data_IF_242530153259
#
_entry.id   IF_242530153259
#
_cell.length_a   1.000
_cell.length_b   1.000
_cell.length_c   1.000
_cell.angle_alpha   90.00
_cell.angle_beta   90.00
_cell.angle_gamma   90.00
#
_symmetry.space_group_name_H-M   'P 1'
#
loop_
_entity.id
_entity.type
_entity.pdbx_description
1 polymer ?
#
# COMPACT_ATOMS: atom_id res chain seq x y z
N UNK A 1 -0.35 15.46 11.65
CA UNK A 1 -0.38 16.09 10.73
C UNK A 1 -0.64 17.59 10.48
N UNK A 2 0.75 18.48 10.39
CA UNK A 2 0.71 19.89 10.40
C UNK A 2 -1.09 19.80 9.83
N UNK A 3 -1.36 21.05 10.09
CA UNK A 3 -2.64 22.03 9.66
C UNK A 3 -2.27 23.75 9.24
N UNK A 4 -1.95 23.88 10.29
CA UNK A 4 -1.26 25.15 9.73
C UNK A 4 -0.01 25.95 10.69
N UNK A 5 0.20 27.30 9.87
CA UNK A 5 1.45 27.64 10.77
C UNK A 5 1.13 29.29 10.69
N UNK A 6 1.54 29.66 11.95
CA UNK A 6 1.09 31.19 12.33
C UNK A 6 -0.36 31.68 11.43
N UNK A 7 -1.44 31.00 11.62
CA UNK A 7 -2.93 31.00 11.23
C UNK A 7 -2.52 30.42 9.16
N UNK A 8 -2.03 30.53 8.77
CA UNK A 8 -1.45 30.17 6.88
C UNK A 8 -1.78 28.61 7.14
N UNK A 9 -2.98 28.37 6.46
CA UNK A 9 -2.95 26.66 5.92
C UNK A 9 -0.91 25.96 5.58
N UNK A 10 -1.08 25.00 6.08
CA UNK A 10 0.21 23.78 5.52
C UNK A 10 -0.60 22.82 5.05
N UNK A 11 -0.07 22.71 3.78
CA UNK A 11 -0.32 21.77 2.68
C UNK A 11 0.79 20.93 1.96
N UNK A 12 1.41 21.82 2.01
CA UNK A 12 2.81 20.58 1.52
C UNK A 12 3.91 21.07 2.41
N UNK A 13 4.97 20.89 2.44
CA UNK A 13 6.72 20.76 2.71
C UNK A 13 7.30 22.44 2.66
N UNK A 14 7.03 22.38 1.00
CA UNK A 14 7.20 24.00 0.94
C UNK A 14 6.04 25.46 1.82
N UNK A 15 5.17 24.99 1.72
CA UNK A 15 4.57 25.72 2.46
C UNK A 15 4.97 25.89 4.12
N UNK A 16 5.02 25.11 4.77
CA UNK A 16 6.06 24.86 5.95
C UNK A 16 6.93 25.69 6.22
N UNK A 17 8.53 25.23 4.88
CA UNK A 17 9.55 25.88 4.62
C UNK A 17 9.29 27.04 4.71
N UNK A 18 8.47 27.76 3.96
CA UNK A 18 8.15 29.21 3.94
C UNK A 18 7.75 29.43 5.06
N UNK A 19 6.80 28.61 5.48
CA UNK A 19 6.70 29.75 7.19
C UNK A 19 7.43 29.63 7.99
N UNK A 20 8.25 28.76 8.00
CA UNK A 20 9.60 28.72 8.46
C UNK A 20 10.55 30.00 8.94
N UNK A 21 11.07 30.25 7.12
CA UNK A 21 11.96 31.17 6.25
C UNK A 21 11.45 32.21 7.25
N UNK A 22 9.89 32.72 6.84
CA UNK A 22 9.27 33.95 7.29
C UNK A 22 8.93 34.59 8.84
N UNK A 23 9.73 33.31 9.63
CA UNK A 23 9.16 33.67 11.06
C UNK A 23 10.83 34.05 11.21
N UNK A 24 11.93 34.05 10.53
CA UNK A 24 13.44 34.89 10.70
C UNK A 24 13.85 34.31 12.67
N UNK A 25 13.34 33.20 12.68
CA UNK A 25 14.27 33.06 14.02
C UNK A 25 13.04 33.24 15.32
N UNK A 26 11.67 34.00 14.71
CA UNK A 26 10.91 34.41 16.15
C UNK A 26 10.05 33.02 15.83
N UNK A 27 9.31 32.92 17.36
CA UNK A 27 8.85 31.75 17.66
C UNK A 27 6.76 31.57 16.69
N UNK A 28 7.24 30.46 15.82
CA UNK A 28 5.96 29.81 15.23
C UNK A 28 4.93 29.22 15.85
N UNK A 29 3.80 29.33 15.82
CA UNK A 29 2.72 28.87 16.55
C UNK A 29 2.41 27.59 15.50
N UNK A 30 2.08 26.62 15.35
CA UNK A 30 1.76 25.40 14.83
C UNK A 30 0.93 24.51 15.38
N UNK A 31 -0.39 24.74 14.55
CA UNK A 31 -1.45 23.55 14.43
C UNK A 31 -1.15 22.39 13.60
N UNK A 32 -1.38 21.57 14.70
CA UNK A 32 -1.66 19.81 14.06
C UNK A 32 -2.32 18.78 14.72
N UNK A 33 -2.74 17.94 13.90
CA UNK A 33 -3.60 16.87 14.40
C UNK A 33 -2.35 15.11 14.48
N UNK A 34 -3.52 15.04 15.23
CA UNK A 34 -2.62 13.76 16.25
C UNK A 34 -3.64 13.31 16.49
N UNK A 35 -4.26 11.49 16.55
CA UNK A 35 -4.75 10.80 16.89
C UNK A 35 -6.58 11.65 16.76
N UNK A 36 -6.58 12.12 15.18
CA UNK A 36 -8.43 13.10 15.54
C UNK A 36 -8.64 14.18 16.08
N UNK A 37 -7.13 14.36 17.16
CA UNK A 37 -7.34 15.81 17.92
C UNK A 37 -6.76 17.11 17.52
N UNK A 38 -7.00 18.37 17.41
CA UNK A 38 -6.14 19.08 17.74
C UNK A 38 -4.96 19.89 18.19
N UNK A 39 -4.37 20.00 17.90
CA UNK A 39 -3.09 20.54 19.19
C UNK A 39 -2.32 22.04 18.81
N UNK A 40 -1.93 22.68 19.64
CA UNK A 40 -1.06 23.80 18.89
C UNK A 40 0.06 23.55 19.89
N UNK A 41 1.06 24.06 19.03
CA UNK A 41 2.87 23.99 19.58
C UNK A 41 3.26 25.48 18.76
N UNK A 42 4.07 25.50 19.58
CA UNK A 42 5.39 26.93 19.69
C UNK A 42 6.95 26.21 18.93
N UNK A 43 7.27 26.70 17.84
CA UNK A 43 8.67 26.24 17.12
C UNK A 43 9.28 27.38 17.23
N UNK A 44 10.58 27.01 17.45
CA UNK A 44 11.46 28.29 17.47
C UNK A 44 12.52 28.30 16.50
N UNK A 45 12.49 28.59 15.17
CA UNK A 45 13.64 28.24 14.10
C UNK A 45 14.64 28.98 14.54
N UNK A 46 15.87 27.63 14.31
CA UNK A 46 17.27 28.08 14.26
C UNK A 46 18.09 28.27 13.16
N UNK A 47 18.68 29.52 12.66
CA UNK A 47 19.90 29.28 11.51
C UNK A 47 20.44 28.73 11.49
N UNK A 48 20.72 27.87 10.16
CA UNK A 48 22.08 27.10 10.24
C UNK A 48 23.25 27.72 9.51
N UNK A 49 24.17 27.25 9.88
CA UNK A 49 25.75 28.17 8.91
C UNK A 49 25.43 28.67 7.42
N UNK A 50 24.03 28.56 6.59
CA UNK A 50 24.37 29.44 5.55
C UNK A 50 22.93 30.18 5.80
N UNK A 51 22.41 30.35 7.00
CA UNK A 51 21.41 31.30 7.45
C UNK A 51 20.22 30.78 7.01
N UNK A 52 20.12 29.82 6.64
CA UNK A 52 18.42 29.28 6.61
C UNK A 52 17.68 28.73 7.92
N UNK A 53 16.77 29.19 8.22
CA UNK A 53 15.54 28.74 9.15
C UNK A 53 15.15 27.46 9.18
N UNK A 54 15.74 26.53 10.34
CA UNK A 54 15.61 25.02 10.53
C UNK A 54 13.97 25.13 11.51
N UNK A 55 13.20 24.66 12.39
CA UNK A 55 12.43 23.87 12.92
C UNK A 55 13.01 22.72 13.57
N UNK A 56 13.65 22.11 13.30
CA UNK A 56 14.59 20.85 13.83
C UNK A 56 13.31 19.37 13.78
N UNK A 57 12.38 19.66 13.10
CA UNK A 57 11.18 18.54 12.89
C UNK A 57 11.46 17.89 11.61
N UNK A 58 11.21 16.75 11.44
CA UNK A 58 10.76 15.80 10.35
C UNK A 58 9.43 16.08 9.71
N UNK A 59 9.45 16.03 8.71
CA UNK A 59 8.19 16.02 8.25
C UNK A 59 7.99 15.15 6.45
N UNK A 60 7.18 14.86 6.42
CA UNK A 60 6.99 14.00 4.85
C UNK A 60 5.16 14.60 4.60
N UNK A 61 5.08 15.02 2.95
CA UNK A 61 3.93 15.63 2.32
C UNK A 61 3.77 14.04 1.48
N UNK A 62 4.73 13.69 1.34
CA UNK A 62 4.58 12.81 0.27
C UNK A 62 4.59 10.90 0.67
N UNK A 63 4.15 10.03 0.16
CA UNK A 63 4.59 8.90 0.32
C UNK A 63 4.97 8.27 -0.88
N UNK A 64 5.46 7.26 -1.39
CA UNK A 64 5.49 6.31 -2.68
C UNK A 64 5.83 5.08 -2.14
N UNK A 65 5.27 3.79 -3.04
CA UNK A 65 6.14 2.65 -2.22
C UNK A 65 5.58 1.78 -3.66
N UNK A 66 5.96 1.02 -3.77
CA UNK A 66 5.87 -0.41 -4.54
C UNK A 66 4.85 -1.53 -4.24
N UNK A 67 3.86 -1.78 -4.97
CA UNK A 67 2.46 -2.56 -3.98
C UNK A 67 2.23 -3.05 -5.47
N UNK A 68 0.93 -3.88 -5.88
CA UNK A 68 0.12 -4.71 -7.07
C UNK A 68 -1.19 -4.22 -6.48
N UNK A 69 -1.50 -3.52 -7.55
CA UNK A 69 -3.14 -4.06 -8.30
C UNK A 69 -3.39 -4.99 -8.63
N UNK A 70 -4.53 -5.17 -7.30
CA UNK A 70 -5.35 -6.53 -7.68
C UNK A 70 -6.27 -7.27 -8.49
N UNK A 71 -6.83 -5.93 -8.61
CA UNK A 71 -7.95 -6.50 -9.68
C UNK A 71 -8.14 -4.82 -10.24
N UNK A 72 -9.44 -4.75 -11.26
CA UNK A 72 -9.58 -3.80 -12.18
C UNK A 72 -11.15 -4.46 -12.24
N UNK A 73 -12.09 -3.47 -11.86
CA UNK A 73 -13.62 -3.38 -12.51
C UNK A 73 -13.59 -2.12 -13.68
N UNK A 74 -13.42 -2.90 -14.98
CA UNK A 74 -13.75 -2.23 -15.90
C UNK A 74 -15.00 -1.59 -16.62
N UNK A 75 -15.71 -2.31 -16.16
CA UNK A 75 -17.01 -1.58 -16.11
C UNK A 75 -17.48 -0.19 -15.25
N UNK A 76 -16.80 -0.40 -13.93
CA UNK A 76 -16.77 0.90 -13.18
C UNK A 76 -15.76 1.78 -13.30
N UNK A 77 -14.71 1.21 -14.15
CA UNK A 77 -13.40 2.01 -14.20
C UNK A 77 -12.61 2.28 -12.37
N UNK A 78 -13.24 0.94 -11.77
CA UNK A 78 -12.82 1.02 -9.99
C UNK A 78 -11.42 -0.22 -10.24
N UNK A 79 -10.14 0.79 -9.17
CA UNK A 79 -9.19 -0.67 -9.23
C UNK A 79 -9.12 -0.86 -7.59
N UNK A 80 -8.62 -2.20 -7.14
CA UNK A 80 -8.72 -2.55 -5.98
C UNK A 80 -6.90 -2.75 -5.60
N UNK A 81 -6.32 -2.60 -4.43
CA UNK A 81 -4.63 -3.13 -3.96
C UNK A 81 -4.26 -2.89 -3.32
N UNK A 82 -3.55 -3.67 -2.58
CA UNK A 82 -2.55 -3.92 -1.41
C UNK A 82 -2.89 -4.89 -0.57
N UNK A 83 -4.18 -5.10 -0.65
CA UNK A 83 -4.94 -6.05 0.94
C UNK A 83 -4.79 -4.99 1.85
N UNK A 84 -4.04 -3.95 2.52
CA UNK A 84 -4.26 -3.66 3.65
C UNK A 84 -3.81 -1.92 3.46
N UNK A 85 -4.41 -1.06 4.54
CA UNK A 85 -3.50 0.07 4.34
C UNK A 85 -2.31 1.09 3.96
N UNK A 86 -2.12 1.81 3.27
CA UNK A 86 -0.66 2.58 3.52
C UNK A 86 -0.39 2.93 4.68
N UNK A 87 0.17 2.80 5.62
CA UNK A 87 1.17 2.92 6.58
C UNK A 87 2.26 4.25 6.72
N UNK A 88 2.50 4.93 7.40
CA UNK A 88 3.58 5.47 7.72
C UNK A 88 4.61 4.69 8.29
N UNK A 89 5.88 4.53 7.89
CA UNK A 89 6.71 3.40 8.16
C UNK A 89 7.47 3.63 9.84
N UNK A 90 7.59 5.11 10.01
CA UNK A 90 7.99 4.96 11.64
C UNK A 90 6.96 4.92 12.29
N UNK A 91 5.98 5.54 12.04
CA UNK A 91 4.75 5.82 13.06
C UNK A 91 3.79 4.04 13.25
N UNK A 92 3.87 3.55 12.44
CA UNK A 92 2.84 2.46 11.84
C UNK A 92 1.54 2.88 12.04
N UNK A 93 1.20 4.47 11.96
CA UNK A 93 -0.30 4.93 11.40
C UNK A 93 -0.94 4.88 10.25
N UNK A 94 -2.11 4.62 10.02
CA UNK A 94 -2.28 4.82 8.57
C UNK A 94 -2.04 6.20 8.01
N UNK A 95 -1.56 6.39 6.61
CA UNK A 95 -1.64 7.57 6.15
C UNK A 95 -3.06 8.35 5.93
N UNK A 96 -3.22 9.29 6.19
CA UNK A 96 -4.42 9.82 5.78
C UNK A 96 -4.38 10.63 4.24
N UNK A 97 -5.14 9.54 3.65
CA UNK A 97 -5.09 10.38 2.12
C UNK A 97 -5.89 11.88 2.30
N UNK A 98 -4.83 12.33 1.01
CA UNK A 98 -5.20 14.04 0.98
C UNK A 98 -5.78 13.74 -0.80
N UNK A 99 -4.85 13.32 -1.38
CA UNK A 99 -4.80 12.59 -2.97
C UNK A 99 -3.43 11.42 -2.75
N UNK A 100 -3.50 11.15 -4.29
CA UNK A 100 -3.04 9.98 -4.56
C UNK A 100 -2.91 9.58 -5.63
N UNK A 101 -1.97 8.79 -6.58
CA UNK A 101 -2.11 8.43 -8.22
C UNK A 101 -1.21 6.94 -7.94
N UNK A 102 -2.23 5.99 -8.73
CA UNK A 102 -1.32 4.83 -9.11
C UNK A 102 -0.27 5.06 -10.38
N UNK A 103 0.81 4.42 -10.76
CA UNK A 103 1.92 4.86 -11.22
C UNK A 103 2.14 2.87 -11.77
N UNK A 104 2.37 2.88 -13.11
CA UNK A 104 3.14 1.60 -13.27
C UNK A 104 4.34 1.83 -13.33
N UNK A 105 4.57 0.34 -12.77
CA UNK A 105 6.04 0.33 -12.18
C UNK A 105 6.38 -1.01 -13.37
N UNK A 106 8.08 -0.69 -13.53
CA UNK A 106 8.93 -1.67 -13.78
C UNK A 106 9.59 -2.54 -13.34
N UNK A 107 9.60 -3.81 -13.06
CA UNK A 107 10.23 -4.13 -11.47
C UNK A 107 11.62 -4.54 -12.30
N UNK A 108 12.56 -4.33 -11.85
CA UNK A 108 13.66 -4.38 -12.26
C UNK A 108 15.18 -5.23 -11.27
N UNK A 109 14.35 -5.75 -10.41
CA UNK A 109 15.07 -6.61 -9.36
C UNK A 109 14.16 -7.04 -8.32
N UNK A 110 14.79 -7.66 -7.63
CA UNK A 110 14.34 -8.17 -5.95
C UNK A 110 15.65 -7.78 -5.38
N UNK A 111 15.44 -7.23 -4.00
CA UNK A 111 16.34 -8.08 -2.86
C UNK A 111 15.32 -9.26 -2.12
N UNK A 112 16.42 -10.27 -2.13
CA UNK A 112 15.84 -11.37 -1.70
C UNK A 112 15.15 -11.57 -0.02
N UNK A 113 14.13 -12.04 0.12
CA UNK A 113 13.85 -12.51 1.56
C UNK A 113 14.06 -13.57 2.18
N UNK A 114 15.17 -12.92 3.58
CA UNK A 114 15.76 -14.34 4.63
C UNK A 114 14.50 -13.62 5.95
N UNK A 115 14.95 -15.45 6.62
CA UNK A 115 13.92 -14.86 7.95
C UNK A 115 14.77 -14.21 8.79
N UNK A 116 13.96 -13.16 9.44
CA UNK A 116 14.19 -11.73 10.37
C UNK A 116 14.49 -10.53 9.06
N UNK A 117 14.41 -10.80 7.82
CA UNK A 117 14.62 -9.53 6.91
C UNK A 117 13.62 -9.71 5.20
N UNK A 118 12.57 -9.14 5.58
CA UNK A 118 11.85 -9.11 4.41
C UNK A 118 12.19 -8.40 3.10
N UNK A 119 12.44 -9.04 2.02
CA UNK A 119 13.11 -8.23 1.02
C UNK A 119 11.85 -7.62 0.41
N UNK A 120 12.55 -6.50 -0.48
CA UNK A 120 11.54 -6.27 -1.45
C UNK A 120 11.84 -6.18 -3.29
N UNK A 121 10.92 -5.97 -3.51
CA UNK A 121 10.46 -5.55 -4.96
C UNK A 121 11.08 -3.95 -5.15
N UNK A 122 11.94 -4.05 -6.49
CA UNK A 122 12.86 -2.93 -7.35
C UNK A 122 12.32 -2.28 -8.02
N UNK A 123 11.61 -1.22 -8.66
CA UNK A 123 11.45 -0.88 -10.10
C UNK A 123 11.68 0.40 -10.61
N UNK A 124 11.28 0.73 -11.52
CA UNK A 124 11.13 2.09 -12.14
C UNK A 124 9.97 2.40 -12.47
N UNK A 125 8.90 3.63 -11.92
CA UNK A 125 8.15 4.71 -12.22
C UNK A 125 7.60 4.70 -13.61
N UNK A 126 6.42 4.53 -13.96
CA UNK A 126 6.52 5.39 -15.80
C UNK A 126 6.17 7.05 -15.50
N UNK A 127 6.23 7.53 -16.64
CA UNK A 127 6.14 9.05 -16.52
C UNK A 127 4.53 9.40 -15.82
N UNK A 128 3.58 8.82 -16.47
CA UNK A 128 2.15 9.27 -16.46
C UNK A 128 1.51 8.16 -15.29
N UNK A 129 0.47 8.61 -14.46
CA UNK A 129 -0.60 7.88 -13.53
C UNK A 129 -1.37 7.25 -14.32
N UNK A 130 -1.61 5.92 -13.95
CA UNK A 130 -2.98 4.95 -14.62
C UNK A 130 -4.48 4.99 -13.68
N UNK A 131 -4.48 5.97 -12.93
CA UNK A 131 -5.46 6.07 -11.90
C UNK A 131 -5.31 6.76 -10.70
N UNK A 132 -6.08 7.16 -9.54
CA UNK A 132 -6.32 7.97 -8.95
C UNK A 132 -6.83 7.57 -7.63
N UNK A 133 -6.33 7.61 -6.43
CA UNK A 133 -6.44 6.88 -5.13
C UNK A 133 -7.43 7.52 -4.43
N UNK A 134 -8.69 7.49 -4.18
CA UNK A 134 -9.75 7.86 -3.47
C UNK A 134 -10.24 7.26 -2.23
N UNK A 135 -9.23 6.26 -1.42
CA UNK A 135 -9.76 5.70 -0.60
C UNK A 135 -8.54 4.89 0.11
N UNK A 136 -7.83 4.92 1.45
CA UNK A 136 -6.71 3.94 1.87
C UNK A 136 -7.66 3.45 3.05
N UNK A 137 -7.39 2.42 2.98
CA UNK A 137 -8.30 1.71 4.59
C UNK A 137 -7.93 0.75 4.69
N UNK A 138 -8.49 -0.04 5.99
CA UNK A 138 -7.69 -1.19 6.96
C UNK A 138 -7.63 -2.45 5.60
N UNK A 139 -8.26 -2.26 4.53
CA UNK A 139 -8.58 -3.75 3.77
C UNK A 139 -7.72 -3.02 2.58
N UNK A 140 -7.40 -2.06 2.25
CA UNK A 140 -6.57 -1.73 1.13
C UNK A 140 -6.45 -0.64 0.25
N UNK A 141 -6.63 -0.20 -0.66
CA UNK A 141 -6.48 0.71 -1.67
C UNK A 141 -7.38 0.62 -2.61
N UNK A 142 -8.14 2.23 -2.80
CA UNK A 142 -9.04 1.42 -3.63
C UNK A 142 -9.34 2.81 -4.29
N UNK A 143 -9.56 2.78 -5.89
CA UNK A 143 -9.85 4.25 -6.49
C UNK A 143 -10.19 4.04 -8.19
N UNK A 144 -10.15 5.37 -8.60
CA UNK A 144 -10.28 5.04 -10.49
C UNK A 144 -9.04 4.72 -11.09
N UNK A 145 -9.56 3.91 -11.55
CA UNK A 145 -8.56 3.45 -13.11
C UNK A 145 -8.73 3.88 -14.80
N UNK A 146 -7.64 4.52 -14.83
CA UNK A 146 -7.70 4.82 -16.39
C UNK A 146 -6.61 4.02 -17.55
N UNK A 147 -6.20 3.13 -17.11
CA UNK A 147 -5.43 2.56 -17.64
C UNK A 147 -5.93 1.08 -18.67
N UNK A 148 -5.36 0.70 -19.49
CA UNK A 148 -6.07 -0.70 -20.25
C UNK A 148 -5.98 -1.92 -19.67
N UNK A 149 -6.71 -2.64 -19.03
CA UNK A 149 -6.39 -4.26 -18.87
C UNK A 149 -6.33 -5.35 -19.24
N UNK A 150 -5.77 -6.10 -19.63
CA UNK A 150 -5.96 -7.03 -20.92
C UNK A 150 -5.64 -8.42 -19.53
N UNK A 151 -6.12 -8.34 -18.57
CA UNK A 151 -5.90 -9.67 -17.46
C UNK A 151 -7.33 -10.36 -17.88
N UNK A 152 -7.35 -11.47 -17.51
CA UNK A 152 -8.79 -12.35 -18.09
C UNK A 152 -9.38 -11.94 -17.31
N UNK A 153 -10.74 -12.01 -16.89
CA UNK A 153 -12.07 -11.96 -16.22
C UNK A 153 -11.88 -12.83 -15.50
N UNK A 154 -12.01 -13.28 -14.69
CA UNK A 154 -12.30 -13.99 -13.26
C UNK A 154 -13.44 -13.62 -12.57
N UNK A 155 -14.20 -15.13 -12.09
CA UNK A 155 -15.09 -14.81 -11.05
C UNK A 155 -14.86 -14.41 -9.71
N UNK A 156 -15.46 -14.22 -8.54
CA UNK A 156 -14.64 -14.15 -7.62
C UNK A 156 -15.57 -15.29 -6.57
N UNK A 157 -14.36 -15.85 -5.69
CA UNK A 157 -15.01 -16.96 -4.72
C UNK A 157 -15.51 -16.78 -3.78
N UNK A 158 -17.28 -17.50 -3.59
CA UNK A 158 -17.95 -17.18 -2.35
C UNK A 158 -17.03 -17.97 -0.84
N UNK A 159 -16.82 -17.22 0.38
CA UNK A 159 -15.74 -17.27 1.32
C UNK A 159 -16.15 -18.86 1.79
N UNK A 160 -16.78 -19.85 1.55
CA UNK A 160 -16.96 -21.06 1.50
C UNK A 160 -16.29 -21.79 0.26
N UNK A 161 -15.85 -21.37 -0.76
CA UNK A 161 -15.12 -22.01 -1.67
C UNK A 161 -13.60 -21.89 -1.69
N UNK A 162 -13.29 -20.92 -0.58
CA UNK A 162 -11.86 -20.96 -0.02
C UNK A 162 -11.68 -21.70 0.61
N UNK A 163 -10.46 -23.11 -0.01
CA UNK A 163 -10.29 -24.03 1.33
C UNK A 163 -9.07 -24.34 1.50
N UNK A 164 -8.38 -24.75 2.40
CA UNK A 164 -6.99 -25.13 2.18
C UNK A 164 -6.74 -26.15 1.26
N UNK A 165 -5.40 -26.21 0.38
CA UNK A 165 -5.39 -26.78 -0.46
C UNK A 165 -4.44 -25.81 -1.49
N UNK A 166 -4.38 -26.25 -3.12
CA UNK A 166 -3.12 -25.44 -3.63
C UNK A 166 -4.20 -24.53 -4.42
N UNK A 167 -3.26 -23.39 -4.75
CA UNK A 167 -3.68 -22.09 -5.28
C UNK A 167 -2.51 -21.74 -6.34
N UNK A 168 -2.80 -20.35 -7.21
CA UNK A 168 -1.77 -20.08 -7.69
C UNK A 168 -2.02 -18.44 -7.06
N UNK A 169 -0.64 -17.89 -7.09
CA UNK A 169 0.07 -16.36 -6.68
C UNK A 169 0.13 -15.26 -8.21
N UNK A 170 -0.93 -14.92 -8.40
CA UNK A 170 0.02 -14.12 -9.31
C UNK A 170 0.97 -12.77 -9.27
N UNK A 171 2.09 -12.85 -9.61
CA UNK A 171 2.72 -11.32 -9.22
C UNK A 171 3.84 -11.22 -10.42
N UNK A 172 4.49 -10.23 -9.93
CA UNK A 172 5.18 -9.69 -10.95
C UNK A 172 6.90 -9.34 -10.44
N UNK A 173 7.87 -10.62 -10.54
CA UNK A 173 9.32 -10.00 -10.34
C UNK A 173 9.89 -9.79 -10.74
N UNK A 174 9.65 -9.31 -12.03
CA UNK A 174 11.22 -8.86 -13.14
C UNK A 174 10.15 -8.80 -14.58
N UNK A 175 10.23 -7.19 -15.24
CA UNK A 175 9.59 -6.75 -16.06
C UNK A 175 7.97 -6.14 -15.49
N UNK A 176 6.66 -6.27 -16.41
CA UNK A 176 6.06 -6.05 -16.35
C UNK A 176 4.30 -6.43 -15.97
N UNK A 177 4.91 -7.99 -16.39
CA UNK A 177 3.70 -8.79 -16.58
C UNK A 177 3.71 -9.55 -15.42
N UNK A 178 2.67 -9.94 -14.78
CA UNK A 178 2.54 -10.98 -13.65
C UNK A 178 2.97 -12.37 -14.37
N UNK A 179 3.47 -13.30 -13.63
CA UNK A 179 3.34 -14.84 -13.91
C UNK A 179 2.51 -15.28 -12.15
N UNK A 180 1.72 -16.81 -12.65
CA UNK A 180 1.02 -17.73 -12.00
C UNK A 180 2.45 -18.54 -11.02
N UNK A 181 2.33 -18.20 -9.59
CA UNK A 181 3.34 -19.12 -9.08
C UNK A 181 2.81 -20.50 -8.09
N UNK A 182 2.83 -21.28 -8.17
CA UNK A 182 2.00 -22.40 -7.17
C UNK A 182 2.29 -21.99 -6.09
N UNK A 183 1.13 -21.74 -4.94
CA UNK A 183 1.43 -21.75 -3.15
C UNK A 183 0.39 -22.79 -2.62
N UNK A 184 0.45 -23.28 -1.11
CA UNK A 184 -0.67 -23.71 -0.32
C UNK A 184 -1.47 -22.76 0.09
N UNK A 185 -1.97 -22.91 0.34
CA UNK A 185 -2.80 -22.22 1.06
C UNK A 185 -2.89 -23.26 2.58
N UNK A 186 -2.68 -22.87 3.36
CA UNK A 186 -2.56 -23.43 4.72
C UNK A 186 -3.57 -23.79 5.81
N UNK A 187 -3.91 -22.76 5.55
CA UNK A 187 -5.31 -22.03 6.43
C UNK A 187 -6.19 -20.81 5.97
N UNK A 188 -7.48 -20.88 6.27
CA UNK A 188 -8.78 -20.49 6.24
C UNK A 188 -9.13 -20.24 7.31
N UNK A 189 -9.44 -19.13 8.04
CA UNK A 189 -10.35 -18.18 8.58
C UNK A 189 -11.25 -17.17 8.62
N UNK A 190 -12.44 -18.03 8.66
CA UNK A 190 -13.74 -17.10 8.13
C UNK A 190 -14.16 -16.05 8.79
N UNK A 191 -13.86 -16.27 10.67
CA UNK A 191 -14.08 -15.37 11.71
C UNK A 191 -12.74 -14.90 12.14
N UNK A 192 -12.38 -13.42 11.89
CA UNK A 192 -11.06 -13.34 12.66
C UNK A 192 -11.36 -11.52 13.01
N UNK A 193 -10.53 -11.32 14.22
CA UNK A 193 -10.56 -9.54 14.36
C UNK A 193 -9.78 -8.87 13.27
N UNK A 194 -8.97 -9.63 12.49
CA UNK A 194 -8.21 -8.96 11.52
C UNK A 194 -8.24 -9.23 10.04
N UNK A 195 -8.90 -8.56 9.34
CA UNK A 195 -9.36 -9.11 8.07
C UNK A 195 -8.41 -9.68 6.91
N UNK A 196 -6.72 -9.15 7.25
CA UNK A 196 -5.85 -8.86 6.52
C UNK A 196 -5.09 -10.08 6.81
N UNK A 197 -5.70 -11.09 7.57
CA UNK A 197 -5.25 -12.83 7.96
C UNK A 197 -5.72 -13.74 7.59
N UNK A 198 -7.09 -13.39 6.92
CA UNK A 198 -8.28 -14.46 6.85
C UNK A 198 -7.17 -15.75 6.22
N UNK A 199 -6.16 -15.99 5.41
CA UNK A 199 -5.48 -16.89 5.03
C UNK A 199 -3.99 -16.72 5.77
N UNK A 200 -3.99 -17.89 5.71
CA UNK A 200 -2.01 -18.25 5.80
C UNK A 200 -1.84 -19.33 4.77
N UNK A 201 -0.74 -18.52 3.43
CA UNK A 201 -0.38 -19.26 2.35
C UNK A 201 0.98 -19.47 2.50
N UNK A 202 1.62 -20.70 1.74
CA UNK A 202 3.10 -21.10 1.69
C UNK A 202 3.41 -21.32 0.39
N UNK A 203 4.43 -20.56 0.07
CA UNK A 203 5.42 -20.43 -1.61
C UNK A 203 5.84 -21.53 -1.30
N UNK A 204 4.87 -22.26 -2.57
CA UNK A 204 5.65 -24.00 -3.04
C UNK A 204 6.06 -23.51 -4.40
N UNK A 205 6.60 -22.66 -5.02
CA UNK A 205 6.87 -22.73 -6.19
C UNK A 205 8.37 -22.40 -6.19
N UNK A 206 9.33 -23.66 -6.70
CA UNK A 206 10.24 -23.20 -6.62
C UNK A 206 10.70 -21.63 -7.27
N UNK A 207 10.41 -21.57 -8.18
CA UNK A 207 10.95 -20.46 -9.44
C UNK A 207 10.98 -19.14 -8.49
N UNK A 208 9.93 -18.66 -7.64
CA UNK A 208 9.66 -17.61 -6.69
C UNK A 208 10.51 -17.91 -5.96
N UNK A 209 10.72 -19.01 -5.56
CA UNK A 209 11.35 -19.44 -3.77
C UNK A 209 12.79 -18.89 -4.45
N UNK A 210 13.56 -19.22 -5.45
CA UNK A 210 14.73 -18.72 -6.18
C UNK A 210 14.95 -17.95 -6.38
N UNK A 211 13.75 -16.82 -6.74
CA UNK A 211 13.85 -15.20 -7.22
C UNK A 211 13.87 -14.46 -6.48
N UNK A 212 13.14 -14.87 -4.87
CA UNK A 212 12.97 -13.63 -4.37
C UNK A 212 13.07 -14.31 -3.37
N UNK A 213 13.41 -15.37 -2.31
CA UNK A 213 13.37 -16.19 -0.83
C UNK A 213 11.98 -16.28 -0.42
N UNK A 214 10.48 -16.16 -1.66
CA UNK A 214 9.52 -16.02 -0.89
C UNK A 214 8.29 -15.22 -1.37
N UNK A 215 7.75 -14.25 -0.23
CA UNK A 215 6.54 -13.18 -0.20
C UNK A 215 7.98 -11.47 -0.03
N UNK A 216 7.69 -11.08 -0.81
CA UNK A 216 8.78 -10.08 -0.29
C UNK A 216 7.84 -8.77 -0.48
N UNK A 217 8.15 -7.16 -0.05
CA UNK A 217 7.48 -5.96 -0.01
C UNK A 217 7.62 -5.76 -1.38
N UNK A 218 6.35 -5.23 -1.96
CA UNK A 218 6.03 -4.91 -3.03
C UNK A 218 4.88 -6.16 -3.46
N UNK A 219 4.64 -7.22 -2.92
CA UNK A 219 3.81 -7.75 -3.76
C UNK A 219 2.42 -8.17 -3.20
N UNK A 220 2.33 -7.06 -1.65
CA UNK A 220 1.24 -6.90 -1.46
C UNK A 220 0.01 -5.95 -2.58
N UNK A 221 -0.81 -6.98 -2.23
CA UNK A 221 -1.98 -6.59 -3.14
C UNK A 221 -2.48 -7.91 -4.21
N UNK A 222 -0.71 -8.66 -4.27
CA UNK A 222 -0.81 -9.91 -5.79
C UNK A 222 -2.43 -11.14 -5.34
N UNK A 223 -2.92 -11.29 -6.71
CA UNK A 223 -4.18 -12.04 -6.67
C UNK A 223 -3.59 -13.28 -6.19
N UNK A 224 -4.81 -13.85 -5.64
CA UNK A 224 -5.06 -15.65 -5.38
C UNK A 224 -6.07 -16.25 -6.08
N UNK A 225 -5.26 -17.27 -7.12
CA UNK A 225 -6.54 -17.68 -7.80
C UNK A 225 -6.80 -19.39 -7.43
N UNK A 226 -7.61 -19.75 -7.55
CA UNK A 226 -8.13 -21.15 -6.53
C UNK A 226 -8.83 -21.65 -7.66
N UNK A 227 -8.94 -22.76 -8.34
CA UNK A 227 -9.69 -23.42 -8.78
C UNK A 227 -10.87 -22.46 -10.25
N UNK A 228 -10.18 -21.44 -10.55
CA UNK A 228 -10.03 -20.41 -11.46
C UNK A 228 -10.67 -19.16 -10.66
N UNK A 229 -10.91 -18.99 -10.10
CA UNK A 229 -11.84 -17.78 -9.11
C UNK A 229 -10.40 -16.87 -8.25
N UNK A 230 -10.93 -16.18 -8.33
CA UNK A 230 -10.04 -15.00 -7.58
C UNK A 230 -10.90 -15.06 -6.47
N UNK A 231 -9.84 -15.86 -5.16
CA UNK A 231 -9.83 -16.37 -3.68
C UNK A 231 -9.83 -15.33 -2.78
N UNK A 232 -8.82 -14.91 -2.83
CA UNK A 232 -7.96 -13.66 -2.10
C UNK A 232 -6.81 -13.49 -2.49
N UNK A 233 -6.30 -11.57 -1.75
CA UNK A 233 -5.46 -11.19 -1.93
C UNK A 233 -3.97 -11.09 -1.04
N UNK A 234 -2.92 -11.45 -1.45
CA UNK A 234 -1.59 -11.27 -0.83
C UNK A 234 -1.74 -9.85 0.62
N UNK A 235 -1.55 -9.61 1.73
CA UNK A 235 -1.35 -8.72 2.05
C UNK A 235 -0.22 -8.23 2.95
N UNK A 236 0.55 -9.80 3.77
CA UNK A 236 1.75 -9.61 4.05
C UNK A 236 2.68 -10.67 4.31
N UNK A 237 4.29 -10.82 4.26
CA UNK A 237 4.64 -11.62 4.59
C UNK A 237 4.62 -11.88 6.29
N UNK A 238 5.35 -13.23 6.54
CA UNK A 238 5.73 -13.78 7.92
C UNK A 238 7.35 -13.64 7.84
N UNK A 239 7.44 -12.13 8.65
CA UNK A 239 8.84 -11.72 8.90
C UNK A 239 10.44 -13.08 9.03
N UNK A 240 9.72 -13.86 10.06
CA UNK A 240 10.71 -15.20 10.22
C UNK A 240 10.46 -15.94 9.21
N UNK A 241 9.61 -16.37 8.60
CA UNK A 241 9.27 -17.38 7.73
C UNK A 241 9.26 -16.48 6.18
N UNK A 242 10.18 -16.35 5.34
CA UNK A 242 9.38 -15.40 4.16
C UNK A 242 8.59 -16.26 3.21
N UNK A 243 8.89 -17.62 3.22
CA UNK A 243 8.23 -18.44 2.17
C UNK A 243 6.62 -18.90 2.88
N UNK A 244 6.11 -17.91 4.05
CA UNK A 244 4.90 -17.58 4.30
C UNK A 244 4.48 -16.43 4.24
N UNK A 245 3.21 -16.08 3.87
CA UNK A 245 1.98 -14.95 4.06
C UNK A 245 1.14 -14.68 3.82
N UNK A 246 0.23 -13.83 4.75
CA UNK A 246 -1.16 -13.51 4.72
C UNK A 246 -2.38 -13.11 3.65
N UNK A 247 -3.37 -13.67 3.72
CA UNK A 247 -3.95 -12.97 2.31
C UNK A 247 -5.65 -12.37 3.36
N UNK A 248 -6.13 -11.58 2.49
CA UNK A 248 -7.40 -11.14 2.41
C UNK A 248 -8.21 -11.96 1.82
N UNK A 249 -9.41 -12.61 2.01
CA UNK A 249 -10.42 -12.39 0.81
C UNK A 249 -10.49 -11.64 -0.11
N UNK A 250 -11.00 -11.93 -1.24
CA UNK A 250 -10.96 -11.17 -2.47
C UNK A 250 -12.77 -10.19 -2.30
N UNK A 251 -13.85 -11.41 -1.91
CA UNK A 251 -14.90 -10.36 -1.46
C UNK A 251 -14.96 -9.35 -0.48
N UNK A 252 -14.07 -9.53 0.36
CA UNK A 252 -14.25 -8.57 1.42
C UNK A 252 -13.28 -7.07 0.56
N UNK A 253 -12.39 -7.17 -0.18
CA UNK A 253 -11.83 -5.83 -1.01
C UNK A 253 -13.31 -5.68 -2.25
N UNK A 254 -13.66 -6.50 -2.62
CA UNK A 254 -14.45 -6.31 -3.69
C UNK A 254 -16.07 -5.68 -2.79
N UNK A 255 -16.45 -5.89 -1.96
CA UNK A 255 -17.56 -4.78 -1.18
C UNK A 255 -16.66 -3.79 -1.05
N UNK A 256 -15.52 -3.60 -0.66
CA UNK A 256 -15.06 -2.29 -0.54
C UNK A 256 -14.39 -1.44 -1.49
N UNK A 257 -14.44 -1.71 -2.59
CA UNK A 257 -14.28 -1.38 -3.95
C UNK A 257 -15.75 -0.66 -4.43
N UNK A 258 -16.93 -1.32 -3.97
CA UNK A 258 -18.06 -1.29 -4.52
C UNK A 258 -18.55 -0.48 -3.78
N UNK A 259 -18.20 -0.20 -2.55
CA UNK A 259 -18.69 1.41 -1.84
C UNK A 259 -18.01 2.53 -2.06
N UNK A 260 -16.87 2.44 -2.37
CA UNK A 260 -15.97 3.37 -2.69
C UNK A 260 -16.19 3.81 -3.93
N UNK A 261 -16.92 3.16 -5.27
CA UNK A 261 -17.48 3.28 -6.44
C UNK A 261 -18.65 4.14 -6.46
N UNK A 262 -19.53 3.69 -5.41
CA UNK A 262 -21.18 4.32 -5.05
C UNK A 262 -20.56 5.32 -4.36
N UNK A 263 -19.74 6.12 -3.80
CA UNK A 263 -19.57 7.49 -3.10
C UNK A 263 -18.79 8.74 -4.18
N UNK A 264 -19.02 8.56 -5.72
CA UNK A 264 -19.01 9.10 -6.40
C UNK A 264 -20.12 9.61 -7.53
#
# INVERSE_FOLDING_TARGET
MIVSANGRPVRSNEDLTAAIQAAGGAPLTVVYRRSGARYTATLTPTADENGHYKAGVWVRDSGAGIGTMSFVDPQRGTFAGLGHSISDADTGADLTLLSGEIVPVTITGCIRGAAGSPGELRGELAAAPAGTVLANDAAGVYGSYTGSCTAPALPVANLQEVTPGEAELWTTVLGTTAQPYTIQVERVTMTGSDPNRNLLIRVTDKRLLDATGGVVQGMSGSPIVQNGRLAAVLTHVLVNDPSRGYAIFATTMLEKADAVASSK
#
